data_IF_694101970378
#
_entry.id   IF_694101970378
#
_cell.length_a   1.000
_cell.length_b   1.000
_cell.length_c   1.000
_cell.angle_alpha   90.00
_cell.angle_beta   90.00
_cell.angle_gamma   90.00
#
_symmetry.space_group_name_H-M   'P 1'
#
loop_
_entity.id
_entity.type
_entity.pdbx_description
1 polymer ?
#
# COMPACT_ATOMS: atom_id res chain seq x y z
N UNK A 1 -7.20 -10.90 16.67
CA UNK A 1 -6.79 -10.03 15.46
C UNK A 1 -5.40 -10.08 14.43
N UNK A 2 -6.44 -10.55 13.80
CA UNK A 2 -5.16 -10.17 12.69
C UNK A 2 -5.11 -8.79 11.87
N UNK A 3 -3.72 -8.57 11.28
CA UNK A 3 -3.88 -7.66 10.59
C UNK A 3 -3.08 -7.58 9.17
N UNK A 4 -3.22 -7.34 8.08
CA UNK A 4 -2.55 -7.81 7.10
C UNK A 4 -1.94 -5.96 6.31
N UNK A 5 -0.62 -5.73 6.01
CA UNK A 5 -0.35 -4.74 5.64
C UNK A 5 0.32 -4.87 4.41
N UNK A 6 -0.35 -4.11 3.46
CA UNK A 6 0.35 -4.29 1.90
C UNK A 6 1.56 -2.49 1.59
N UNK A 7 2.57 -2.87 1.98
CA UNK A 7 3.19 -1.04 1.58
C UNK A 7 3.72 -1.56 0.37
N UNK A 8 3.55 -0.67 -0.51
CA UNK A 8 3.85 -0.75 -1.91
C UNK A 8 4.78 1.01 -2.02
N UNK A 9 6.56 0.41 -1.87
CA UNK A 9 7.33 1.57 -2.06
C UNK A 9 7.72 1.69 -3.29
N UNK A 10 9.19 2.35 -4.07
CA UNK A 10 9.71 2.53 -5.15
C UNK A 10 9.52 1.75 -6.36
N UNK A 11 10.63 0.63 -5.96
CA UNK A 11 10.81 -0.37 -6.77
C UNK A 11 10.25 -2.00 -6.10
N UNK A 12 10.05 -2.05 -4.89
CA UNK A 12 10.00 -2.96 -4.22
C UNK A 12 8.53 -2.84 -3.46
N UNK A 13 7.74 -4.15 -3.14
CA UNK A 13 6.89 -3.92 -2.15
C UNK A 13 6.83 -4.78 -0.84
N UNK A 14 6.15 -5.06 0.18
CA UNK A 14 6.13 -5.61 1.05
C UNK A 14 4.16 -5.66 1.93
N UNK A 15 4.48 -7.46 1.79
CA UNK A 15 3.32 -7.74 2.11
C UNK A 15 3.81 -8.27 3.52
N UNK A 16 3.02 -7.83 4.56
CA UNK A 16 3.22 -8.54 6.23
C UNK A 16 1.74 -9.03 6.63
N UNK A 17 1.76 -10.04 7.63
CA UNK A 17 0.39 -9.94 8.67
C UNK A 17 1.16 -9.96 9.93
N UNK A 18 0.13 -9.53 10.97
CA UNK A 18 -0.11 -9.00 12.18
C UNK A 18 -0.75 -9.91 12.78
N UNK A 19 -0.46 -10.68 13.95
CA UNK A 19 -1.19 -11.67 15.02
C UNK A 19 -0.71 -10.65 16.40
N UNK A 20 -1.98 -10.35 16.85
CA UNK A 20 -2.01 -9.76 18.26
C UNK A 20 -0.30 -8.92 18.65
N UNK A 21 -0.08 -7.91 17.11
CA UNK A 21 1.34 -7.32 16.97
C UNK A 21 2.28 -7.89 16.84
N UNK A 22 2.32 -9.36 16.82
CA UNK A 22 3.37 -10.27 16.17
C UNK A 22 3.90 -9.92 14.81
N UNK A 23 4.45 -9.98 13.92
CA UNK A 23 5.19 -10.33 12.68
C UNK A 23 4.90 -12.00 12.58
N UNK A 24 3.93 -12.29 11.83
CA UNK A 24 3.90 -13.89 11.25
C UNK A 24 3.80 -14.20 9.92
N UNK A 25 3.60 -13.29 9.30
CA UNK A 25 3.82 -13.49 7.62
C UNK A 25 4.25 -12.60 7.16
N UNK A 26 5.41 -13.07 6.35
CA UNK A 26 6.04 -11.78 5.40
C UNK A 26 6.30 -12.24 3.94
N UNK A 27 6.23 -11.23 2.75
CA UNK A 27 6.39 -11.59 1.59
C UNK A 27 7.34 -10.15 1.09
N UNK A 28 8.64 -10.37 0.19
CA UNK A 28 9.31 -9.27 -0.52
C UNK A 28 8.38 -9.20 -1.69
N UNK A 29 7.97 -8.28 -2.50
CA UNK A 29 7.16 -8.01 -3.87
C UNK A 29 8.10 -7.20 -4.56
N UNK A 30 8.41 -8.05 -6.09
CA UNK A 30 9.25 -7.27 -6.75
C UNK A 30 8.48 -6.63 -7.90
N UNK A 31 7.40 -5.61 -7.05
CA UNK A 31 6.85 -4.56 -7.56
C UNK A 31 6.96 -3.07 -6.86
N UNK A 32 6.63 -1.78 -7.34
CA UNK A 32 6.63 -0.58 -6.82
C UNK A 32 5.97 0.34 -7.61
N UNK A 33 5.91 1.44 -7.17
CA UNK A 33 5.13 2.47 -7.78
C UNK A 33 5.66 3.07 -9.18
N UNK A 34 7.06 3.17 -9.07
CA UNK A 34 7.78 3.33 -10.10
C UNK A 34 7.27 3.23 -11.40
N UNK A 35 6.83 2.11 -11.51
CA UNK A 35 6.30 1.83 -12.77
C UNK A 35 4.86 2.32 -13.53
N UNK A 36 4.22 3.06 -12.56
CA UNK A 36 2.95 4.07 -12.64
C UNK A 36 3.84 5.43 -12.55
N UNK A 37 4.60 5.73 -11.97
CA UNK A 37 5.47 6.92 -12.16
C UNK A 37 6.13 7.35 -13.62
N UNK A 38 6.60 5.82 -14.22
CA UNK A 38 7.12 5.92 -15.86
C UNK A 38 5.88 6.16 -16.39
N UNK A 39 4.59 5.31 -16.19
CA UNK A 39 3.82 5.67 -17.18
C UNK A 39 3.09 6.40 -17.18
N UNK A 40 2.94 7.53 -15.99
CA UNK A 40 2.38 8.43 -15.55
C UNK A 40 3.20 9.47 -16.98
N UNK A 41 4.07 9.37 -16.64
CA UNK A 41 5.05 10.65 -17.42
C UNK A 41 5.03 10.45 -18.66
N UNK A 42 5.09 9.43 -19.62
CA UNK A 42 4.84 8.84 -20.79
C UNK A 42 3.68 9.22 -21.46
N UNK A 43 2.79 9.39 -20.08
CA UNK A 43 1.32 9.99 -20.57
C UNK A 43 1.21 11.17 -20.46
N UNK A 44 1.56 12.06 -19.66
CA UNK A 44 1.09 13.74 -19.27
C UNK A 44 2.80 14.23 -19.73
N UNK A 45 3.31 14.74 -20.94
CA UNK A 45 4.19 15.21 -21.42
C UNK A 45 4.65 16.43 -20.84
N UNK A 46 3.59 17.25 -20.75
CA UNK A 46 3.55 18.58 -20.27
C UNK A 46 4.10 18.79 -18.54
N UNK A 47 4.50 17.48 -17.58
CA UNK A 47 5.14 17.38 -16.55
C UNK A 47 4.16 17.77 -15.19
N UNK A 48 2.57 17.55 -15.38
CA UNK A 48 1.73 18.15 -14.75
C UNK A 48 1.14 16.67 -14.01
N UNK A 49 1.31 15.88 -14.33
CA UNK A 49 1.05 14.13 -13.35
C UNK A 49 0.80 14.44 -12.29
N UNK A 50 -0.02 14.20 -11.54
CA UNK A 50 -0.19 14.10 -10.27
C UNK A 50 -0.89 12.49 -9.56
N UNK A 51 -0.35 11.88 -8.65
CA UNK A 51 -0.48 10.05 -8.33
C UNK A 51 -2.59 10.27 -8.07
N UNK A 52 -2.66 11.53 -7.97
CA UNK A 52 -4.20 11.51 -7.70
C UNK A 52 -4.93 11.75 -8.32
N UNK A 53 -4.82 12.22 -9.43
CA UNK A 53 -5.59 11.92 -10.53
C UNK A 53 -5.48 10.92 -11.49
N UNK A 54 -4.84 9.80 -11.26
CA UNK A 54 -4.78 8.65 -11.86
C UNK A 54 -6.22 8.39 -11.76
N UNK A 55 -6.74 7.47 -13.00
CA UNK A 55 -7.80 6.18 -12.82
C UNK A 55 -7.42 5.32 -13.31
N UNK A 56 -7.77 4.42 -12.19
CA UNK A 56 -7.37 2.88 -11.68
C UNK A 56 -8.67 2.18 -12.22
N UNK A 57 -8.74 1.03 -12.71
CA UNK A 57 -10.42 0.58 -13.34
C UNK A 57 -10.14 -0.04 -14.70
N UNK A 58 -11.05 -0.90 -15.02
CA UNK A 58 -11.02 -1.68 -16.56
C UNK A 58 -10.84 -0.82 -18.02
N UNK A 59 -9.88 -1.03 -18.64
CA UNK A 59 -9.69 0.19 -19.71
C UNK A 59 -9.22 1.16 -19.41
N UNK A 60 -8.58 1.25 -18.37
CA UNK A 60 -7.20 2.33 -18.05
C UNK A 60 -5.85 1.45 -18.45
N UNK A 61 -5.14 2.44 -18.80
CA UNK A 61 -3.49 2.31 -19.77
C UNK A 61 -2.65 1.18 -18.42
N UNK A 62 -3.61 1.96 -16.99
CA UNK A 62 -2.35 1.11 -15.78
C UNK A 62 -3.21 -0.12 -15.50
N UNK A 63 -3.80 -0.88 -16.25
CA UNK A 63 -4.64 -2.22 -16.17
C UNK A 63 -3.89 -3.36 -15.34
N UNK A 64 -2.78 -3.04 -16.83
CA UNK A 64 -1.82 -4.06 -16.63
C UNK A 64 -0.83 -3.96 -15.24
N UNK A 65 -0.53 -3.24 -14.69
CA UNK A 65 0.42 -2.78 -13.53
C UNK A 65 -0.62 -2.94 -12.62
N UNK A 66 -2.11 -2.94 -12.35
CA UNK A 66 -2.93 -3.25 -11.24
C UNK A 66 -3.11 -4.51 -10.91
N UNK A 67 -3.03 -4.87 -12.04
CA UNK A 67 -3.26 -7.01 -12.05
C UNK A 67 -2.14 -7.68 -11.58
N UNK A 68 -0.95 -7.61 -11.87
CA UNK A 68 0.46 -7.79 -11.68
C UNK A 68 -0.04 -7.96 -9.96
N UNK A 69 -0.01 -6.28 -9.30
CA UNK A 69 -0.34 -6.44 -7.94
C UNK A 69 -1.36 -7.57 -7.70
N UNK A 70 -2.65 -7.22 -8.09
CA UNK A 70 -3.36 -7.92 -7.59
C UNK A 70 -3.05 -9.02 -7.51
N UNK A 71 -2.75 -9.87 -8.33
CA UNK A 71 -2.13 -11.71 -8.24
C UNK A 71 -1.56 -11.28 -7.50
N UNK A 72 -0.14 -10.79 -7.11
CA UNK A 72 0.88 -11.46 -5.73
C UNK A 72 0.28 -10.99 -4.71
N UNK A 73 -0.64 -10.19 -4.57
CA UNK A 73 -1.57 -9.71 -3.35
C UNK A 73 -2.40 -11.00 -2.97
N UNK A 74 -2.83 -11.53 -4.08
CA UNK A 74 -3.88 -12.64 -4.19
C UNK A 74 -3.43 -14.21 -3.46
N UNK A 75 -2.44 -14.26 -4.03
CA UNK A 75 -1.39 -15.16 -4.13
C UNK A 75 -0.63 -15.10 -2.33
N UNK A 76 -0.29 -13.74 -1.86
CA UNK A 76 0.29 -13.35 -0.69
C UNK A 76 -0.67 -14.06 0.42
N UNK A 77 -1.85 -14.03 0.06
CA UNK A 77 -3.19 -14.05 1.44
C UNK A 77 -3.31 -15.64 0.82
N UNK A 78 -3.40 -16.09 0.00
CA UNK A 78 -3.22 -17.75 -0.20
C UNK A 78 -2.03 -18.79 0.24
N UNK A 79 -1.05 -18.08 0.39
CA UNK A 79 0.40 -18.53 0.75
C UNK A 79 -0.05 -18.49 2.49
N UNK A 80 -0.53 -17.16 3.05
CA UNK A 80 -0.89 -16.81 4.65
C UNK A 80 -1.73 -18.08 4.90
N UNK A 81 -3.09 -17.99 4.11
CA UNK A 81 -3.94 -19.12 4.36
C UNK A 81 -3.84 -20.53 4.69
N UNK A 82 -2.64 -20.96 3.65
CA UNK A 82 -2.21 -22.42 3.60
C UNK A 82 -1.10 -22.61 5.06
N UNK A 83 -0.65 -21.32 5.17
CA UNK A 83 0.46 -21.62 6.42
C UNK A 83 -0.11 -21.66 7.84
N UNK A 84 -1.31 -21.70 7.86
CA UNK A 84 -1.99 -20.87 8.60
C UNK A 84 -3.21 -21.80 9.18
N UNK A 85 -3.72 -22.28 10.29
CA UNK A 85 -4.30 -23.39 10.57
C UNK A 85 -5.76 -22.22 10.70
N UNK A 86 -7.66 -22.78 10.59
CA UNK A 86 -8.29 -22.14 10.99
C UNK A 86 -8.38 -21.71 12.16
N UNK A 87 -7.95 -21.91 13.30
CA UNK A 87 -7.77 -21.20 14.40
C UNK A 87 -7.10 -19.91 14.40
N UNK A 88 -6.37 -19.64 13.82
CA UNK A 88 -5.34 -18.61 13.79
C UNK A 88 -6.14 -17.24 12.95
N UNK A 89 -7.41 -17.07 12.45
CA UNK A 89 -7.83 -16.02 12.05
C UNK A 89 -7.59 -16.13 10.85
N UNK A 90 -8.30 -15.73 9.75
CA UNK A 90 -8.11 -15.28 8.69
C UNK A 90 -8.17 -13.72 8.41
N UNK A 91 -7.23 -13.52 7.11
CA UNK A 91 -7.47 -11.83 6.79
C UNK A 91 -8.85 -11.09 6.23
N UNK A 92 -8.80 -10.33 6.52
CA UNK A 92 -10.05 -9.49 6.40
C UNK A 92 -10.03 -8.20 5.57
N UNK A 93 -8.86 -7.71 6.11
CA UNK A 93 -8.75 -6.56 4.95
C UNK A 93 -7.18 -5.99 5.12
N UNK A 94 -6.82 -5.38 4.22
CA UNK A 94 -5.34 -5.20 4.38
C UNK A 94 -5.86 -3.88 4.19
N UNK A 95 -4.60 -3.15 4.95
CA UNK A 95 -4.21 -1.65 5.02
C UNK A 95 -2.45 -1.47 4.39
N UNK A 96 -3.25 -0.71 3.02
CA UNK A 96 -2.60 0.25 1.92
C UNK A 96 -1.90 1.36 2.69
N UNK A 97 -0.57 0.80 2.10
CA UNK A 97 0.77 1.58 2.98
C UNK A 97 1.94 2.23 1.82
N UNK A 98 2.62 2.93 2.45
CA UNK A 98 3.47 3.31 1.34
C UNK A 98 3.58 4.25 0.22
N UNK A 99 4.41 4.57 -0.91
CA UNK A 99 4.19 5.80 -1.74
C UNK A 99 3.27 5.17 -2.52
N UNK A 100 3.35 4.02 -2.99
CA UNK A 100 1.79 3.46 -3.82
C UNK A 100 0.45 3.86 -3.45
N UNK A 101 0.61 4.40 -2.17
CA UNK A 101 -1.38 4.98 -1.48
C UNK A 101 -1.45 5.81 -1.59
N UNK A 102 -0.69 6.68 -2.27
CA UNK A 102 -1.12 7.84 -3.34
C UNK A 102 -2.04 8.24 -4.27
N UNK A 103 -1.67 6.95 -4.96
CA UNK A 103 -2.76 6.55 -6.27
C UNK A 103 -4.41 6.67 -6.13
N UNK A 104 -5.05 7.92 -6.25
CA UNK A 104 -6.23 7.68 -6.13
C UNK A 104 -7.20 6.13 -6.85
N UNK A 105 -7.69 5.49 -6.08
CA UNK A 105 -8.42 4.76 -6.60
C UNK A 105 -7.68 3.09 -6.48
N UNK A 106 -6.16 3.25 -6.50
CA UNK A 106 -5.76 2.07 -6.05
C UNK A 106 -6.07 0.97 -4.77
N UNK A 107 -6.46 1.30 -3.87
CA UNK A 107 -7.30 0.63 -2.94
C UNK A 107 -8.40 -0.37 -3.45
N UNK A 108 -9.05 1.04 -4.14
CA UNK A 108 -10.45 0.01 -4.83
C UNK A 108 -10.65 -0.14 -5.90
N UNK A 109 -9.42 -0.67 -6.39
CA UNK A 109 -9.06 -1.84 -7.66
C UNK A 109 -8.27 -3.17 -7.01
N UNK A 110 -7.55 -2.96 -5.61
CA UNK A 110 -7.20 -3.72 -5.14
C UNK A 110 -8.21 -4.83 -4.33
N UNK A 111 -9.29 -3.66 -3.48
CA UNK A 111 -10.69 -4.48 -3.23
C UNK A 111 -11.19 -5.35 -4.15
N UNK A 112 -11.60 -4.81 -5.45
CA UNK A 112 -11.98 -5.46 -6.48
C UNK A 112 -11.80 -6.27 -7.05
N UNK A 113 -10.18 -6.53 -6.88
CA UNK A 113 -9.82 -7.87 -7.82
C UNK A 113 -9.27 -8.75 -7.17
N UNK A 114 -8.71 -8.65 -5.74
CA UNK A 114 -8.68 -9.24 -4.15
C UNK A 114 -9.85 -10.08 -3.52
N UNK A 115 -10.82 -9.85 -3.57
CA UNK A 115 -12.38 -9.77 -3.17
C UNK A 115 -12.01 -9.48 -1.46
N UNK A 116 -11.00 -8.48 -1.22
CA UNK A 116 -11.20 -8.15 0.44
C UNK A 116 -10.94 -6.67 0.48
N UNK A 117 -11.57 -6.58 1.78
CA UNK A 117 -11.19 -4.56 1.98
C UNK A 117 -10.06 -4.50 1.93
N UNK A 118 -9.89 -3.38 1.47
CA UNK A 118 -8.46 -2.48 1.15
C UNK A 118 -8.83 -1.42 1.82
N UNK A 119 -8.23 -0.60 2.84
CA UNK A 119 -8.46 0.79 3.60
C UNK A 119 -6.66 1.30 3.34
N UNK A 120 -6.65 2.62 2.98
CA UNK A 120 -5.10 3.01 2.99
C UNK A 120 -4.90 3.53 4.62
N UNK A 121 -3.86 3.14 4.92
CA UNK A 121 -3.40 3.18 6.33
C UNK A 121 -3.11 4.79 6.32
N UNK A 122 -3.73 5.34 7.65
CA UNK A 122 -2.73 6.80 8.20
C UNK A 122 -2.07 6.40 9.01
N UNK A 123 -0.94 6.57 9.69
CA UNK A 123 0.17 6.33 10.39
C UNK A 123 0.21 7.92 11.24
N UNK A 124 -0.39 9.12 10.68
CA UNK A 124 -0.06 10.18 11.18
C UNK A 124 -1.24 10.29 12.38
N UNK A 125 -2.15 9.57 12.71
CA UNK A 125 -3.32 9.15 13.78
C UNK A 125 -2.65 9.08 15.17
N UNK A 126 -1.39 8.60 14.90
CA UNK A 126 -0.76 7.99 16.12
C UNK A 126 0.00 9.00 16.96
N UNK A 127 0.44 9.69 15.71
CA UNK A 127 1.86 10.59 16.13
C UNK A 127 0.96 12.61 16.61
N UNK A 128 2.31 12.96 17.34
CA UNK A 128 1.92 14.28 17.34
C UNK A 128 2.78 15.08 16.37
N UNK A 129 2.12 15.81 15.32
CA UNK A 129 2.63 16.52 14.57
C UNK A 129 3.06 18.02 14.84
N UNK A 130 3.85 18.54 14.54
CA UNK A 130 4.25 19.58 14.69
C UNK A 130 3.09 20.93 13.83
N UNK A 131 2.89 21.59 14.26
CA UNK A 131 1.87 22.92 14.12
C UNK A 131 1.62 23.58 12.81
N UNK A 132 3.09 23.18 12.08
CA UNK A 132 3.19 24.05 11.19
C UNK A 132 3.91 23.73 9.77
N UNK A 133 3.02 22.48 9.76
CA UNK A 133 3.09 21.70 8.49
C UNK A 133 2.65 22.43 7.37
N UNK A 134 3.25 22.20 6.11
CA UNK A 134 2.69 22.03 4.68
C UNK A 134 2.00 21.56 4.51
N UNK A 135 0.71 21.21 3.83
CA UNK A 135 0.46 20.25 2.88
C UNK A 135 1.34 19.20 2.36
N UNK A 136 2.16 19.83 1.44
CA UNK A 136 2.90 18.54 1.06
C UNK A 136 4.09 17.33 1.88
N UNK A 137 4.26 18.58 3.36
CA UNK A 137 4.62 17.74 3.92
C UNK A 137 4.19 17.22 5.13
N UNK A 138 2.71 17.11 4.92
CA UNK A 138 1.98 15.92 5.63
C UNK A 138 1.69 14.84 4.91
N UNK A 139 1.39 15.47 3.20
CA UNK A 139 1.33 14.09 2.57
C UNK A 139 2.52 13.31 2.67
N UNK A 140 3.98 13.95 2.03
CA UNK A 140 5.22 12.82 1.80
C UNK A 140 5.37 12.14 3.84
N UNK A 141 5.32 13.08 5.01
CA UNK A 141 4.85 12.09 5.72
C UNK A 141 4.00 10.98 5.69
N UNK A 142 2.78 11.14 5.86
CA UNK A 142 1.62 10.66 5.26
C UNK A 142 1.88 8.94 4.16
N UNK A 143 2.84 9.46 3.48
CA UNK A 143 2.90 8.48 2.20
C UNK A 143 4.30 7.85 2.20
N UNK A 144 4.83 8.57 2.19
CA UNK A 144 6.70 8.24 1.59
C UNK A 144 7.69 7.76 2.87
N UNK A 145 7.07 8.67 4.34
CA UNK A 145 7.91 8.04 5.25
C UNK A 145 7.56 7.21 6.47
N UNK A 146 6.74 6.23 6.35
CA UNK A 146 6.07 5.56 7.23
C UNK A 146 7.45 4.73 7.43
N UNK A 147 8.19 4.06 6.89
CA UNK A 147 9.08 3.49 7.46
C UNK A 147 10.26 4.17 8.24
N UNK A 148 10.26 5.99 8.11
CA UNK A 148 10.83 6.52 8.86
C UNK A 148 10.03 7.22 10.28
N UNK A 149 9.21 7.41 10.35
CA UNK A 149 8.26 7.39 11.17
C UNK A 149 8.12 6.28 12.21
N UNK A 150 8.15 5.30 11.94
CA UNK A 150 8.31 4.00 13.03
C UNK A 150 9.47 3.97 13.01
N UNK A 151 10.90 3.84 12.70
CA UNK A 151 12.17 4.34 13.62
C UNK A 151 11.96 5.58 14.17
N UNK A 152 11.54 6.84 14.44
CA UNK A 152 11.11 7.65 14.75
C UNK A 152 10.27 7.46 16.38
N UNK A 153 9.37 6.63 15.91
CA UNK A 153 8.83 6.26 17.02
C UNK A 153 8.91 5.33 18.02
N UNK A 154 10.13 4.82 17.59
CA UNK A 154 10.82 3.91 18.57
C UNK A 154 11.91 4.07 19.53
N UNK A 155 11.82 5.75 19.52
CA UNK A 155 12.92 6.51 20.77
C UNK A 155 11.95 7.09 21.19
N UNK A 156 10.96 6.79 21.46
CA UNK A 156 10.23 6.92 22.64
C UNK A 156 10.07 6.23 23.37
#
# INVERSE_FOLDING_TARGET
>A
EVSAYLNIGGSRSHFSVFKKNILVFYRSMSFGCSAFYEAMALNSPDGNGNPEDINFGQGSIYDYLTRDIIDEVTRSVEYYNLQSSMSEGQIEKIWLCGSGSRFSGLDESLAAGSGLEVEIADPLRELILPANLSQEQELDLKYDYLIALGLAARLK
#
